data_IF_479883510894
#
_entry.id   IF_479883510894
#
_cell.length_a   1.000
_cell.length_b   1.000
_cell.length_c   1.000
_cell.angle_alpha   90.00
_cell.angle_beta   90.00
_cell.angle_gamma   90.00
#
_symmetry.space_group_name_H-M   'P 1'
#
loop_
_entity.id
_entity.type
_entity.pdbx_description
1 polymer ?
#
# COMPACT_ATOMS: atom_id res chain seq x y z
N UNK A 1 37.46 43.70 24.13
CA UNK A 1 36.93 42.36 23.57
C UNK A 1 36.27 41.55 24.62
N UNK A 2 35.05 42.27 25.15
CA UNK A 2 34.09 40.77 25.95
C UNK A 2 33.89 40.00 24.70
N UNK A 3 33.71 38.07 25.75
CA UNK A 3 33.08 37.03 25.75
C UNK A 3 31.68 37.33 26.20
N UNK A 4 30.61 37.15 25.47
CA UNK A 4 29.64 37.13 26.30
C UNK A 4 29.11 35.84 26.14
N UNK A 5 28.17 35.69 27.63
CA UNK A 5 27.61 34.35 27.33
C UNK A 5 26.71 33.93 26.54
N UNK A 6 26.33 32.61 26.72
CA UNK A 6 25.43 31.87 25.26
C UNK A 6 23.91 32.33 25.30
N UNK A 7 23.69 33.32 24.02
CA UNK A 7 22.72 33.34 23.63
C UNK A 7 22.69 35.07 23.77
N UNK A 8 23.82 35.77 24.41
CA UNK A 8 24.09 36.88 24.58
C UNK A 8 24.90 37.41 23.46
N UNK A 9 24.45 38.92 22.71
CA UNK A 9 25.22 39.60 21.55
C UNK A 9 25.58 40.57 21.74
N UNK A 10 26.66 41.55 21.33
CA UNK A 10 26.49 42.85 20.69
C UNK A 10 28.32 43.34 21.58
N UNK A 11 28.52 44.32 21.55
CA UNK A 11 29.54 44.99 22.23
C UNK A 11 29.78 45.09 23.70
N UNK A 12 28.70 45.08 24.26
CA UNK A 12 28.69 44.83 25.67
C UNK A 12 27.61 43.58 26.37
N UNK A 13 27.70 42.71 25.46
CA UNK A 13 26.85 41.88 25.95
C UNK A 13 25.32 41.90 26.66
N UNK A 14 24.41 42.60 26.08
CA UNK A 14 23.32 42.99 26.61
C UNK A 14 22.13 42.41 26.02
N UNK A 15 22.27 42.31 24.83
CA UNK A 15 21.32 42.07 23.72
C UNK A 15 20.94 40.30 23.73
N UNK A 16 19.89 40.10 24.50
CA UNK A 16 19.73 38.58 24.78
C UNK A 16 19.01 38.15 23.11
N UNK A 17 18.36 36.96 23.43
CA UNK A 17 18.08 35.83 21.79
C UNK A 17 16.42 37.32 21.83
N UNK A 18 16.13 37.09 22.75
CA UNK A 18 14.66 37.61 22.49
C UNK A 18 13.98 39.44 23.42
N UNK A 19 13.59 39.65 22.90
CA UNK A 19 13.04 41.43 23.65
C UNK A 19 11.26 41.06 23.24
N UNK A 20 10.84 40.49 22.58
CA UNK A 20 9.20 40.02 22.56
C UNK A 20 9.31 38.48 22.43
N UNK A 21 7.99 38.22 22.35
CA UNK A 21 7.48 36.63 22.04
C UNK A 21 7.65 36.29 20.76
N UNK A 22 7.69 37.39 19.70
CA UNK A 22 7.33 36.96 17.68
C UNK A 22 9.24 37.08 17.82
N UNK A 23 9.98 36.98 18.83
CA UNK A 23 11.30 36.96 18.22
C UNK A 23 11.86 35.10 19.01
N UNK A 24 10.59 34.91 19.44
CA UNK A 24 10.83 32.78 19.36
C UNK A 24 10.28 32.50 18.57
N UNK A 25 10.85 31.60 17.87
CA UNK A 25 10.17 30.78 16.63
C UNK A 25 9.53 29.72 17.18
N UNK A 26 8.49 29.37 16.75
CA UNK A 26 7.72 28.01 16.39
C UNK A 26 7.12 28.21 17.94
N UNK A 27 6.31 29.46 18.07
CA UNK A 27 5.24 29.24 19.54
C UNK A 27 6.28 29.50 20.87
N UNK A 28 7.52 29.73 20.66
CA UNK A 28 8.80 30.54 21.76
C UNK A 28 7.83 31.47 23.06
N UNK A 29 8.30 31.11 24.02
CA UNK A 29 7.93 32.78 25.15
C UNK A 29 9.12 33.57 25.28
N UNK A 30 9.17 35.12 24.76
CA UNK A 30 10.63 35.22 25.77
C UNK A 30 10.29 35.58 26.75
N UNK A 31 11.50 34.93 28.16
CA UNK A 31 11.68 35.52 28.98
C UNK A 31 12.31 36.77 29.33
N UNK A 32 11.79 37.93 29.76
CA UNK A 32 12.07 39.22 30.04
C UNK A 32 12.91 39.85 30.58
N UNK A 33 13.53 38.47 31.78
CA UNK A 33 14.30 39.11 32.97
C UNK A 33 15.32 38.36 32.36
N UNK A 34 15.47 36.79 31.51
CA UNK A 34 16.57 36.25 31.34
C UNK A 34 17.11 37.22 29.64
N UNK A 35 15.61 37.46 28.85
CA UNK A 35 15.67 37.76 27.55
C UNK A 35 16.43 36.53 26.79
N UNK A 36 15.91 35.60 26.96
CA UNK A 36 16.20 34.17 26.51
C UNK A 36 14.32 33.45 26.15
N UNK A 37 14.48 32.67 24.68
CA UNK A 37 13.72 32.25 24.40
C UNK A 37 13.16 30.82 25.68
N UNK A 38 11.97 30.45 25.95
CA UNK A 38 11.69 29.15 26.33
C UNK A 38 10.99 28.90 25.61
N UNK A 39 11.37 27.41 24.88
CA UNK A 39 10.62 26.98 23.44
C UNK A 39 9.59 25.98 24.10
N UNK A 40 8.67 25.65 23.20
CA UNK A 40 7.72 24.89 22.86
C UNK A 40 8.23 23.20 23.08
N UNK A 41 7.45 22.64 23.82
CA UNK A 41 7.83 20.93 23.50
C UNK A 41 8.01 20.82 22.06
N UNK A 42 9.48 20.05 21.82
CA UNK A 42 10.28 19.79 20.24
C UNK A 42 10.72 20.29 20.12
N UNK A 43 10.94 21.49 20.51
CA UNK A 43 11.74 22.93 20.13
C UNK A 43 13.01 22.73 20.91
N UNK A 44 14.11 23.50 20.47
CA UNK A 44 15.32 23.81 20.72
C UNK A 44 16.04 24.67 20.70
N UNK A 45 17.48 25.38 21.25
CA UNK A 45 18.24 26.50 20.40
C UNK A 45 17.79 27.87 20.74
N UNK A 46 18.53 28.79 20.89
CA UNK A 46 18.49 30.47 21.18
C UNK A 46 17.74 30.79 20.96
N UNK A 47 16.70 30.65 19.76
CA UNK A 47 15.65 31.48 19.28
C UNK A 47 14.54 30.29 19.35
N UNK A 48 14.84 29.22 19.67
CA UNK A 48 13.59 27.87 19.34
C UNK A 48 13.45 27.69 17.67
N UNK A 49 14.56 27.63 16.98
CA UNK A 49 14.39 27.50 15.49
C UNK A 49 14.64 26.09 15.26
N UNK A 50 15.20 25.18 15.95
CA UNK A 50 15.48 23.73 15.80
C UNK A 50 14.66 22.71 16.34
N UNK A 51 13.31 22.29 15.64
CA UNK A 51 12.72 21.12 15.77
C UNK A 51 13.05 19.59 16.28
N UNK A 52 12.32 18.73 16.12
CA UNK A 52 12.90 17.49 16.02
C UNK A 52 13.62 16.60 14.80
N UNK A 53 13.38 17.25 13.55
CA UNK A 53 14.21 16.86 12.00
C UNK A 53 14.30 18.19 11.48
N UNK A 54 15.02 18.36 10.29
CA UNK A 54 15.27 18.63 9.13
C UNK A 54 15.14 17.93 8.08
N UNK A 55 15.21 16.43 7.52
CA UNK A 55 15.25 15.90 6.42
C UNK A 55 13.66 14.86 7.08
N UNK A 56 13.70 13.86 6.20
CA UNK A 56 13.05 12.53 6.81
C UNK A 56 13.68 11.56 7.49
N UNK A 57 15.16 11.94 7.23
CA UNK A 57 15.56 10.50 7.73
C UNK A 57 16.27 10.60 9.13
N UNK A 58 15.62 11.79 9.70
CA UNK A 58 15.88 12.22 11.44
C UNK A 58 14.64 11.52 12.10
N UNK A 59 13.70 11.47 11.43
CA UNK A 59 12.75 10.57 11.94
C UNK A 59 12.55 9.16 11.47
N UNK A 60 12.62 8.55 12.91
CA UNK A 60 12.95 7.11 12.79
C UNK A 60 11.52 6.23 12.63
N UNK A 61 11.70 4.96 12.04
CA UNK A 61 10.65 4.29 11.69
C UNK A 61 9.90 4.50 10.41
N UNK A 62 10.40 5.66 9.51
CA UNK A 62 9.31 5.82 7.99
C UNK A 62 8.43 7.03 8.33
N UNK A 63 8.99 7.82 9.63
CA UNK A 63 8.03 8.99 9.59
C UNK A 63 8.73 10.11 8.78
N UNK A 64 7.75 11.14 8.45
CA UNK A 64 8.12 12.31 7.48
C UNK A 64 8.21 12.99 8.11
N UNK A 65 9.25 14.24 7.81
CA UNK A 65 9.77 15.96 8.63
C UNK A 65 8.85 16.42 7.74
N UNK A 66 8.01 17.20 8.40
CA UNK A 66 7.09 18.50 8.23
C UNK A 66 7.77 19.89 8.24
N UNK A 67 8.53 19.84 7.11
CA UNK A 67 9.44 21.32 7.11
C UNK A 67 9.35 22.78 7.75
N UNK A 68 7.41 22.65 7.74
CA UNK A 68 7.03 24.12 7.79
C UNK A 68 6.85 23.88 9.55
N UNK A 69 6.60 23.07 10.32
CA UNK A 69 6.82 22.67 11.62
C UNK A 69 8.23 21.98 12.64
N UNK A 70 8.95 21.60 11.29
CA UNK A 70 9.87 21.08 11.74
C UNK A 70 9.59 19.36 12.94
N UNK A 71 9.12 19.46 12.98
CA UNK A 71 8.29 18.45 13.39
C UNK A 71 8.39 16.56 12.43
N UNK A 72 8.31 15.41 13.19
CA UNK A 72 8.15 14.43 12.79
C UNK A 72 6.58 13.93 12.42
N UNK A 73 6.23 13.37 11.35
CA UNK A 73 4.66 13.16 11.38
C UNK A 73 5.25 11.36 11.67
N UNK A 74 4.51 10.60 12.49
CA UNK A 74 5.37 9.13 12.49
C UNK A 74 3.87 8.32 11.31
N UNK A 75 4.80 7.33 11.15
CA UNK A 75 4.23 6.44 10.47
C UNK A 75 3.24 5.64 11.49
N UNK A 76 2.10 4.87 10.85
CA UNK A 76 1.05 3.96 12.04
C UNK A 76 1.83 3.30 12.72
N UNK A 77 1.78 3.44 13.86
CA UNK A 77 1.95 2.43 14.76
C UNK A 77 3.17 2.85 15.40
N UNK A 78 3.90 3.97 14.90
CA UNK A 78 4.82 4.74 15.89
C UNK A 78 4.31 5.92 16.55
N UNK A 79 5.30 6.56 17.71
CA UNK A 79 4.74 7.91 18.26
C UNK A 79 6.31 8.24 18.90
N UNK A 80 5.59 9.76 19.69
CA UNK A 80 7.12 10.42 19.89
C UNK A 80 7.95 11.18 18.79
N UNK A 81 8.48 12.74 19.26
CA UNK A 81 9.37 13.24 19.05
C UNK A 81 9.54 13.32 17.50
N UNK A 82 10.20 11.98 17.52
CA UNK A 82 11.55 11.70 16.35
C UNK A 82 10.68 10.26 15.54
N UNK A 83 9.44 9.47 16.39
CA UNK A 83 8.53 8.66 15.99
C UNK A 83 9.35 7.23 16.62
N UNK A 84 10.67 7.18 17.33
CA UNK A 84 11.47 5.98 17.56
C UNK A 84 10.69 5.39 18.79
N UNK A 85 9.19 5.87 19.16
CA UNK A 85 8.35 4.88 19.97
C UNK A 85 7.39 3.88 19.15
N UNK A 86 7.43 2.42 19.11
CA UNK A 86 6.55 1.38 18.34
C UNK A 86 5.46 0.90 19.55
N UNK A 87 4.88 0.32 19.13
CA UNK A 87 3.99 -0.14 19.94
C UNK A 87 4.44 -1.11 20.99
N UNK A 88 5.47 -1.80 20.74
CA UNK A 88 5.92 -2.47 22.28
C UNK A 88 7.76 -2.63 22.40
N UNK A 89 8.16 -2.98 23.33
CA UNK A 89 9.33 -2.71 23.99
C UNK A 89 10.05 -4.02 23.80
N UNK A 90 8.85 -5.13 24.62
CA UNK A 90 8.74 -5.94 25.13
C UNK A 90 7.85 -7.17 24.63
N UNK A 91 7.95 -8.45 24.96
CA UNK A 91 6.69 -9.62 24.27
C UNK A 91 5.65 -9.03 24.82
N UNK A 92 5.69 -8.90 26.50
CA UNK A 92 4.71 -8.51 27.30
C UNK A 92 3.87 -7.56 27.35
N UNK A 93 4.47 -6.16 26.14
CA UNK A 93 3.87 -5.40 25.96
C UNK A 93 2.38 -5.84 24.84
N UNK A 94 2.97 -7.12 24.13
CA UNK A 94 2.39 -7.99 23.31
C UNK A 94 0.48 -8.36 23.97
N UNK A 95 -0.59 -8.58 23.58
CA UNK A 95 -1.63 -8.89 24.12
C UNK A 95 -1.79 -10.10 23.55
N UNK A 96 -2.61 -11.19 24.24
CA UNK A 96 -2.66 -12.71 23.42
C UNK A 96 -2.21 -13.38 22.99
N UNK A 97 -0.47 -13.19 23.88
CA UNK A 97 0.65 -14.26 23.49
C UNK A 97 1.34 -13.45 21.85
N UNK A 98 0.79 -12.19 21.64
CA UNK A 98 1.86 -11.70 20.47
C UNK A 98 3.47 -11.39 20.90
N UNK A 99 3.91 -11.51 20.22
CA UNK A 99 5.90 -11.34 20.38
C UNK A 99 6.21 -9.95 19.85
N UNK A 100 6.80 -9.29 20.25
CA UNK A 100 7.72 -7.83 20.19
C UNK A 100 8.34 -7.89 19.17
N UNK A 101 8.66 -7.97 17.63
CA UNK A 101 9.36 -7.89 17.06
C UNK A 101 10.59 -6.53 17.08
N UNK A 102 11.65 -6.49 18.22
CA UNK A 102 12.53 -6.01 18.72
C UNK A 102 13.33 -4.72 17.24
N UNK A 103 13.33 -5.49 16.28
CA UNK A 103 13.65 -4.37 14.73
C UNK A 103 12.63 -3.47 14.49
N UNK A 104 11.37 -3.50 14.17
CA UNK A 104 10.05 -2.68 14.27
C UNK A 104 9.64 -2.43 15.27
N UNK A 105 9.84 -2.60 16.36
CA UNK A 105 9.27 -2.32 17.96
C UNK A 105 7.53 -2.71 17.23
N UNK A 106 7.11 -3.48 17.05
CA UNK A 106 5.87 -3.80 16.47
C UNK A 106 5.30 -5.55 17.11
N UNK A 107 3.97 -5.11 17.86
CA UNK A 107 3.69 -6.62 17.64
C UNK A 107 3.55 -7.94 16.64
N UNK A 108 4.02 -8.61 16.84
CA UNK A 108 3.18 -9.54 15.59
C UNK A 108 2.58 -10.18 16.27
N UNK A 109 0.88 -10.36 15.57
CA UNK A 109 0.04 -11.30 16.72
C UNK A 109 -0.04 -12.56 16.34
N UNK A 110 -0.69 -13.44 17.44
CA UNK A 110 -0.76 -14.85 17.33
C UNK A 110 -2.41 -14.76 16.46
N UNK A 111 -2.38 -16.16 15.68
CA UNK A 111 -3.55 -16.64 14.79
C UNK A 111 -4.95 -15.80 15.97
N UNK A 112 -5.59 -15.15 14.95
CA UNK A 112 -7.11 -15.05 15.32
C UNK A 112 -7.32 -13.64 15.78
N UNK A 113 -5.77 -12.87 16.31
CA UNK A 113 -5.31 -11.67 16.96
C UNK A 113 -5.03 -10.87 15.63
N UNK A 114 -5.28 -9.55 16.18
CA UNK A 114 -5.42 -8.22 15.22
C UNK A 114 -4.73 -6.76 15.87
N UNK A 115 -4.46 -5.69 15.42
CA UNK A 115 -4.11 -4.67 16.04
C UNK A 115 -2.71 -4.57 16.33
N UNK A 116 -2.35 -2.93 16.51
CA UNK A 116 -0.87 -2.56 17.02
C UNK A 116 -0.13 -3.01 18.90
N UNK A 117 -1.40 -3.77 19.39
CA UNK A 117 -0.68 -4.25 20.54
C UNK A 117 -1.56 -6.17 20.45
N UNK A 118 -2.43 -6.35 19.28
CA UNK A 118 -2.48 -7.74 18.97
C UNK A 118 -3.72 -7.77 20.02
N UNK A 119 -4.57 -6.84 20.92
CA UNK A 119 -5.62 -6.97 21.77
C UNK A 119 -6.82 -7.13 21.14
N UNK A 120 -7.12 -7.19 19.61
CA UNK A 120 -8.17 -6.69 18.94
C UNK A 120 -8.39 -8.61 18.58
N UNK A 121 -9.38 -9.41 18.23
CA UNK A 121 -9.99 -10.68 17.50
C UNK A 121 -10.00 -10.42 15.98
N UNK A 122 -9.35 -11.36 14.94
CA UNK A 122 -9.85 -10.93 13.59
C UNK A 122 -11.07 -11.09 12.96
N UNK A 123 -11.79 -11.77 13.93
CA UNK A 123 -13.56 -11.93 13.47
C UNK A 123 -14.01 -12.35 15.04
N UNK A 124 -15.71 -11.85 15.27
CA UNK A 124 -16.20 -12.36 16.32
C UNK A 124 -17.71 -12.89 15.50
N UNK A 125 -17.88 -12.32 14.15
CA UNK A 125 -19.23 -12.86 13.48
C UNK A 125 -18.62 -13.14 11.99
N UNK A 126 -19.77 -13.24 11.01
CA UNK A 126 -19.25 -13.44 9.33
C UNK A 126 -19.43 -12.19 9.14
N UNK A 127 -19.83 -10.70 9.89
CA UNK A 127 -19.41 -9.07 9.19
C UNK A 127 -18.27 -8.63 9.04
N UNK A 128 -18.12 -9.52 10.17
CA UNK A 128 -16.35 -8.71 10.35
C UNK A 128 -15.12 -8.98 9.63
N UNK A 129 -15.89 -10.00 8.85
CA UNK A 129 -14.79 -10.67 7.80
C UNK A 129 -15.38 -9.96 6.29
N UNK A 130 -14.75 -9.31 5.57
CA UNK A 130 -14.74 -8.79 4.21
C UNK A 130 -15.15 -9.75 3.04
N UNK A 131 -15.70 -9.46 2.05
CA UNK A 131 -16.23 -9.79 0.99
C UNK A 131 -16.24 -11.00 1.03
N UNK A 132 -17.52 -11.39 1.62
CA UNK A 132 -17.95 -13.01 1.97
C UNK A 132 -17.30 -13.70 2.34
N UNK A 133 -16.19 -13.30 3.32
CA UNK A 133 -15.37 -14.51 4.21
C UNK A 133 -16.17 -14.99 5.35
N UNK A 134 -16.03 -16.12 6.25
CA UNK A 134 -16.83 -15.98 7.56
C UNK A 134 -15.77 -16.71 7.96
N UNK A 135 -16.62 -16.34 9.61
CA UNK A 135 -15.67 -16.26 10.69
C UNK A 135 -15.87 -17.49 11.30
N UNK A 136 -14.44 -18.48 11.23
CA UNK A 136 -13.83 -19.18 12.32
C UNK A 136 -14.49 -18.88 13.64
N UNK A 137 -14.89 -19.47 14.42
CA UNK A 137 -15.29 -19.04 15.84
C UNK A 137 -14.30 -19.72 16.52
N UNK A 138 -13.97 -21.23 16.27
CA UNK A 138 -12.86 -21.56 16.95
C UNK A 138 -11.59 -20.91 17.02
N UNK A 139 -11.22 -20.42 16.05
CA UNK A 139 -9.90 -20.08 15.99
C UNK A 139 -9.71 -18.47 15.61
N UNK A 140 -10.80 -17.74 15.57
CA UNK A 140 -11.54 -16.45 15.29
C UNK A 140 -10.39 -15.70 13.76
N UNK A 141 -10.44 -16.51 13.19
CA UNK A 141 -9.83 -15.74 11.79
C UNK A 141 -11.24 -16.03 10.72
N UNK A 142 -11.41 -15.24 9.90
CA UNK A 142 -11.63 -15.33 8.58
C UNK A 142 -11.38 -16.06 7.62
N UNK A 143 -12.11 -17.14 7.19
CA UNK A 143 -11.89 -18.19 6.44
C UNK A 143 -12.30 -16.75 4.71
N UNK A 144 -11.42 -16.62 4.25
CA UNK A 144 -11.40 -15.87 2.92
C UNK A 144 -12.31 -16.84 1.47
N UNK A 145 -13.20 -16.09 1.44
CA UNK A 145 -13.82 -16.53 -0.23
C UNK A 145 -12.95 -16.81 -1.08
N UNK A 146 -13.17 -17.03 -2.59
CA UNK A 146 -12.09 -17.17 -3.21
C UNK A 146 -11.29 -16.13 -4.34
N UNK A 147 -10.19 -15.60 -4.14
CA UNK A 147 -10.11 -14.67 -4.57
C UNK A 147 -9.52 -13.59 -3.46
N UNK A 148 -9.92 -13.69 -2.38
CA UNK A 148 -9.93 -12.86 -1.43
C UNK A 148 -8.73 -13.38 0.08
N UNK A 149 -7.62 -12.50 0.77
CA UNK A 149 -6.72 -12.93 1.33
C UNK A 149 -6.78 -11.56 2.25
N UNK A 150 -5.56 -11.78 3.49
CA UNK A 150 -5.52 -11.13 4.30
C UNK A 150 -6.53 -11.30 5.59
N UNK A 151 -5.87 -10.65 6.64
CA UNK A 151 -6.24 -11.73 8.25
C UNK A 151 -8.05 -11.09 8.08
N UNK A 152 -8.51 -9.62 7.72
CA UNK A 152 -10.35 -10.03 7.72
C UNK A 152 -10.76 -10.23 6.08
N UNK A 153 -10.34 -10.48 5.51
CA UNK A 153 -10.16 -10.89 3.81
C UNK A 153 -10.44 -9.76 2.66
N UNK A 154 -10.12 -8.46 3.52
CA UNK A 154 -9.80 -7.21 2.94
C UNK A 154 -9.21 -6.79 1.38
N UNK A 155 -7.61 -7.93 1.23
CA UNK A 155 -7.44 -8.16 0.22
C UNK A 155 -7.92 -8.72 -1.26
N UNK A 156 -8.08 -8.29 -1.80
CA UNK A 156 -8.30 -8.94 -3.42
C UNK A 156 -7.11 -9.27 -4.02
N UNK A 157 -8.03 -9.67 -5.67
CA UNK A 157 -6.67 -9.43 -6.74
C UNK A 157 -6.20 -8.22 -7.30
N UNK A 158 -6.70 -6.66 -7.15
CA UNK A 158 -6.24 -5.74 -7.47
C UNK A 158 -6.61 -4.53 -6.50
N UNK A 159 -5.69 -3.71 -6.82
CA UNK A 159 -6.02 -2.61 -5.76
C UNK A 159 -6.26 -1.60 -7.26
N UNK A 160 -5.35 -1.20 -7.86
CA UNK A 160 -5.05 -0.63 -9.30
C UNK A 160 -5.30 -1.42 -10.15
N UNK A 161 -5.66 -0.51 -11.71
CA UNK A 161 -5.49 -1.32 -12.40
C UNK A 161 -4.71 -2.39 -13.64
N UNK A 162 -3.02 -1.42 -12.59
CA UNK A 162 -1.80 -1.83 -13.41
C UNK A 162 -1.48 -3.57 -12.70
N UNK A 163 -2.55 -3.72 -11.25
CA UNK A 163 -2.19 -4.97 -10.89
C UNK A 163 -2.60 -6.02 -12.13
N UNK A 164 -3.50 -5.77 -12.63
CA UNK A 164 -4.33 -6.80 -13.47
C UNK A 164 -3.41 -6.76 -14.67
N UNK A 165 -2.85 -7.92 -15.41
CA UNK A 165 -1.95 -8.24 -16.42
C UNK A 165 -3.08 -7.99 -17.74
N UNK A 166 -2.32 -7.97 -18.83
CA UNK A 166 -3.09 -7.74 -20.06
C UNK A 166 -3.96 -6.67 -20.53
N UNK A 167 -3.88 -5.52 -19.87
CA UNK A 167 -4.80 -4.98 -19.91
C UNK A 167 -6.56 -4.83 -19.34
N UNK A 168 -6.50 -5.90 -18.00
CA UNK A 168 -7.93 -6.07 -17.48
C UNK A 168 -7.77 -4.90 -17.00
N UNK A 169 -9.07 -4.32 -16.35
CA UNK A 169 -9.08 -3.17 -15.31
C UNK A 169 -9.81 -3.74 -13.95
N UNK A 170 -9.37 -2.79 -12.79
CA UNK A 170 -9.76 -3.50 -11.32
C UNK A 170 -10.95 -2.81 -10.76
N UNK A 171 -11.90 -3.94 -11.01
CA UNK A 171 -12.77 -3.23 -9.77
C UNK A 171 -12.77 -3.40 -8.89
N UNK A 172 -12.73 -1.59 -8.56
CA UNK A 172 -12.45 -1.39 -6.78
C UNK A 172 -13.78 -1.75 -6.35
N UNK A 173 -14.71 -2.07 -6.97
CA UNK A 173 -15.70 -1.92 -5.74
C UNK A 173 -15.54 -4.04 -5.16
N UNK A 174 -15.22 -4.82 -5.96
CA UNK A 174 -14.86 -6.36 -5.55
C UNK A 174 -13.35 -6.60 -5.15
N UNK A 175 -12.49 -5.51 -5.52
CA UNK A 175 -10.76 -5.73 -6.10
C UNK A 175 -10.77 -7.06 -6.49
N UNK A 176 -11.29 -7.59 -7.71
CA UNK A 176 -11.12 -8.32 -8.56
C UNK A 176 -11.00 -7.85 -10.64
N UNK A 177 -9.72 -8.30 -10.47
CA UNK A 177 -9.87 -8.10 -12.39
C UNK A 177 -10.75 -8.61 -13.05
N UNK A 178 -10.98 -7.65 -13.90
CA UNK A 178 -12.06 -7.92 -15.24
C UNK A 178 -10.85 -7.71 -16.21
N UNK A 179 -10.66 -9.64 -16.66
CA UNK A 179 -10.22 -9.50 -17.78
C UNK A 179 -10.86 -9.19 -19.48
N UNK A 180 -9.38 -8.34 -20.08
CA UNK A 180 -10.06 -8.30 -21.66
C UNK A 180 -10.45 -9.49 -22.21
N UNK A 181 -11.11 -9.66 -23.03
CA UNK A 181 -11.43 -10.48 -24.43
C UNK A 181 -10.31 -11.19 -24.60
N UNK A 182 -10.21 -12.81 -23.95
CA UNK A 182 -9.26 -13.19 -24.37
C UNK A 182 -8.43 -13.90 -23.31
N UNK A 183 -8.53 -13.20 -22.09
CA UNK A 183 -7.40 -13.56 -20.74
C UNK A 183 -8.72 -13.78 -19.47
N UNK A 184 -8.18 -14.67 -19.00
CA UNK A 184 -8.36 -15.44 -17.74
C UNK A 184 -8.11 -15.54 -16.51
N UNK A 185 -8.06 -15.78 -15.40
CA UNK A 185 -7.63 -16.01 -14.14
C UNK A 185 -7.90 -14.51 -13.34
N UNK A 186 -7.81 -14.54 -11.89
CA UNK A 186 -8.01 -14.16 -10.76
C UNK A 186 -6.86 -12.48 -11.23
N UNK A 187 -5.77 -12.37 -11.79
CA UNK A 187 -5.01 -11.01 -12.31
C UNK A 187 -4.83 -11.15 -14.07
N UNK A 188 -5.60 -11.52 -14.50
CA UNK A 188 -5.93 -11.94 -15.87
C UNK A 188 -4.74 -12.22 -16.69
N UNK A 189 -3.42 -13.23 -16.14
CA UNK A 189 -2.24 -13.49 -16.47
C UNK A 189 -2.26 -14.62 -17.40
N UNK A 190 -3.85 -15.24 -17.42
CA UNK A 190 -3.78 -16.44 -18.27
C UNK A 190 -4.35 -16.50 -20.01
N UNK A 191 -3.65 -16.42 -20.72
CA UNK A 191 -4.24 -16.11 -22.26
C UNK A 191 -4.81 -17.50 -22.96
N UNK A 192 -4.62 -17.23 -24.20
CA UNK A 192 -5.08 -18.44 -25.03
C UNK A 192 -4.25 -19.59 -25.13
N UNK A 193 -2.48 -19.39 -25.36
CA UNK A 193 -1.72 -19.85 -24.95
C UNK A 193 -0.44 -19.76 -24.45
N UNK A 194 0.06 -20.97 -24.36
CA UNK A 194 1.66 -21.24 -23.40
C UNK A 194 2.48 -21.44 -24.56
N UNK A 195 1.99 -22.30 -25.30
CA UNK A 195 2.88 -22.83 -26.47
C UNK A 195 2.46 -23.25 -28.17
N UNK A 196 3.08 -22.82 -28.80
CA UNK A 196 2.29 -22.96 -30.36
C UNK A 196 1.20 -24.27 -30.88
N UNK A 197 1.50 -25.29 -29.90
CA UNK A 197 0.52 -26.49 -29.76
C UNK A 197 -0.96 -26.62 -29.16
N UNK A 198 -0.71 -25.25 -27.93
CA UNK A 198 -2.26 -24.62 -27.95
C UNK A 198 -3.32 -24.07 -28.51
N UNK A 199 -2.78 -23.55 -29.64
CA UNK A 199 -3.15 -23.13 -30.77
C UNK A 199 -3.25 -24.21 -32.38
N UNK A 200 -5.16 -23.82 -32.38
CA UNK A 200 -5.31 -24.98 -33.66
C UNK A 200 -4.49 -24.57 -35.13
N UNK A 201 -5.18 -25.89 -35.88
CA UNK A 201 -4.89 -25.59 -37.16
C UNK A 201 -3.32 -25.23 -37.63
N UNK A 202 -2.21 -25.14 -36.56
CA UNK A 202 -1.19 -24.52 -36.98
C UNK A 202 -0.57 -22.86 -36.58
N UNK A 203 -1.41 -22.63 -35.99
CA UNK A 203 -1.27 -21.28 -35.22
C UNK A 203 -0.02 -21.07 -34.44
N UNK A 204 0.49 -20.05 -34.81
CA UNK A 204 1.43 -19.86 -33.70
C UNK A 204 1.07 -18.83 -32.27
N UNK A 205 1.60 -19.53 -31.65
CA UNK A 205 1.41 -18.49 -29.91
C UNK A 205 2.44 -17.32 -29.66
N UNK A 206 1.90 -16.23 -29.60
CA UNK A 206 2.29 -14.87 -29.52
C UNK A 206 2.75 -15.11 -27.89
N UNK A 207 3.71 -15.61 -27.19
CA UNK A 207 4.32 -15.61 -25.66
C UNK A 207 4.49 -14.26 -25.26
N UNK A 208 3.98 -12.93 -25.35
CA UNK A 208 3.84 -11.86 -25.31
C UNK A 208 2.73 -11.51 -25.65
N UNK A 209 1.58 -11.56 -26.20
CA UNK A 209 0.36 -11.42 -25.53
C UNK A 209 -0.35 -12.54 -24.90
N UNK A 210 0.39 -14.04 -24.86
CA UNK A 210 -0.79 -15.61 -24.77
C UNK A 210 -1.13 -15.31 -25.60
N UNK A 211 -1.84 -14.90 -27.09
CA UNK A 211 -2.42 -15.16 -27.97
C UNK A 211 -2.28 -15.71 -29.08
N UNK A 212 -3.01 -16.79 -29.85
CA UNK A 212 -2.79 -17.36 -30.64
C UNK A 212 -2.82 -16.80 -32.40
N UNK A 213 -2.02 -16.71 -33.23
CA UNK A 213 -2.17 -15.99 -34.60
C UNK A 213 -2.57 -17.01 -35.63
N UNK A 214 -3.38 -16.57 -36.59
CA UNK A 214 -3.58 -17.53 -37.56
C UNK A 214 -2.61 -18.17 -38.58
N UNK A 215 -2.07 -19.37 -38.42
CA UNK A 215 -1.21 -19.74 -39.95
C UNK A 215 -1.98 -18.82 -41.05
N UNK A 216 -1.19 -18.70 -42.48
CA UNK A 216 -1.49 -18.15 -43.82
C UNK A 216 -2.40 -18.70 -43.98
N UNK A 217 -3.70 -18.07 -44.40
CA UNK A 217 -5.02 -18.83 -45.42
C UNK A 217 -6.40 -18.66 -44.09
N UNK A 218 -5.80 -18.58 -42.76
CA UNK A 218 -6.88 -19.42 -41.62
C UNK A 218 -7.09 -17.61 -41.06
N UNK A 219 -8.55 -17.56 -40.14
CA UNK A 219 -9.12 -16.05 -39.97
C UNK A 219 -9.79 -16.40 -39.00
N UNK A 220 -9.61 -15.79 -37.46
CA UNK A 220 -10.59 -16.07 -36.27
C UNK A 220 -9.56 -15.37 -35.27
N UNK A 221 -10.27 -14.69 -34.46
CA UNK A 221 -10.00 -13.78 -33.10
C UNK A 221 -10.01 -14.37 -31.96
N UNK A 222 -11.02 -15.39 -31.64
CA UNK A 222 -11.84 -15.53 -30.41
C UNK A 222 -12.06 -17.12 -29.78
N UNK A 223 -12.03 -17.34 -28.66
CA UNK A 223 -11.92 -17.86 -27.29
C UNK A 223 -13.55 -18.88 -27.31
N UNK A 224 -14.47 -18.22 -27.98
CA UNK A 224 -16.07 -18.65 -27.70
C UNK A 224 -16.30 -19.52 -29.23
N UNK A 225 -16.20 -19.36 -30.11
CA UNK A 225 -17.08 -20.04 -31.70
C UNK A 225 -16.73 -21.13 -31.74
N UNK A 226 -17.00 -22.17 -31.18
CA UNK A 226 -17.01 -23.57 -31.67
C UNK A 226 -17.70 -23.90 -32.45
N UNK A 227 -18.45 -22.87 -33.13
CA UNK A 227 -18.87 -22.78 -34.32
C UNK A 227 -18.39 -21.51 -35.73
N UNK A 228 -17.82 -21.65 -36.50
CA UNK A 228 -17.16 -20.85 -37.65
C UNK A 228 -16.44 -20.05 -37.68
N UNK A 229 -15.53 -19.87 -38.29
CA UNK A 229 -15.44 -19.69 -40.10
C UNK A 229 -14.46 -20.57 -40.35
N UNK A 230 -14.84 -21.52 -41.30
CA UNK A 230 -13.68 -22.21 -42.44
C UNK A 230 -13.38 -21.35 -43.47
N UNK A 231 -12.74 -20.71 -43.81
CA UNK A 231 -12.38 -20.89 -45.37
C UNK A 231 -10.43 -20.73 -45.85
N UNK A 232 -10.22 -21.64 -46.44
CA UNK A 232 -8.88 -21.56 -47.05
C UNK A 232 -9.15 -20.38 -48.34
N UNK A 233 -8.51 -19.90 -48.26
CA UNK A 233 -8.64 -18.86 -50.20
C UNK A 233 -9.25 -19.08 -50.92
N UNK A 234 -10.71 -19.60 -51.27
CA UNK A 234 -11.14 -19.18 -52.26
C UNK A 234 -12.10 -18.05 -52.99
N UNK A 235 -11.23 -17.51 -53.70
CA UNK A 235 -11.91 -16.08 -54.51
C UNK A 235 -12.74 -17.49 -55.47
N UNK A 236 -13.90 -17.55 -54.62
CA UNK A 236 -15.21 -17.87 -55.53
C UNK A 236 -16.83 -17.29 -54.71
N UNK A 237 -17.18 -16.26 -55.49
CA UNK A 237 -18.77 -16.29 -54.82
C UNK A 237 -19.45 -17.43 -55.54
N UNK A 238 -19.93 -18.09 -54.37
CA UNK A 238 -21.47 -19.05 -54.48
C UNK A 238 -21.84 -19.72 -53.37
N UNK A 239 -22.86 -18.63 -53.50
CA UNK A 239 -24.07 -19.21 -52.23
C UNK A 239 -24.37 -20.75 -52.74
N UNK A 240 -24.71 -21.57 -51.60
CA UNK A 240 -25.40 -22.91 -51.56
C UNK A 240 -25.99 -22.97 -50.96
N UNK A 241 -27.02 -24.09 -51.21
CA UNK A 241 -28.18 -23.91 -50.07
C UNK A 241 -28.03 -24.77 -48.38
N UNK A 242 -28.73 -23.93 -47.77
CA UNK A 242 -29.33 -24.91 -46.16
C UNK A 242 -29.26 -26.18 -47.02
N UNK A 243 -28.96 -27.67 -46.20
CA UNK A 243 -29.32 -29.32 -45.52
C UNK A 243 -29.75 -28.87 -43.99
N UNK A 244 -31.33 -29.47 -44.10
CA UNK A 244 -31.90 -29.27 -42.95
C UNK A 244 -31.46 -30.77 -42.04
N UNK A 245 -31.77 -31.12 -40.47
CA UNK A 245 -31.46 -31.97 -40.02
C UNK A 245 -31.50 -33.33 -40.05
N UNK A 246 -30.88 -33.98 -39.40
CA UNK A 246 -31.06 -35.31 -39.12
C UNK A 246 -30.38 -35.85 -38.03
#
# INVERSE_FOLDING_TARGET
MCMCAAGYTGTTCGTGACAVDSDCEYGGTCDLTTLMCMCAAGYTGTTCGTGACAVDSDCEYGGTCDLTTLMCMCAAGYTGTTCGTGACAVDSDCEYGGTCDLTTLMCMCAAGYTGTTCGTVACAVDSDCEYGGTCDLTTLMCMCAAGYTGTTCGTGACAVDSDCEYGGTCDLTTLMCMCAAGYTGTTCGTGACAVDSDCEYGGTCDLTTLMCHCAAGYTGTTWLDKRRIFHPNRKDSTVVPEVSSN
#
